data_IF_780843100244
#
_entry.id   IF_780843100244
#
_cell.length_a   1.000
_cell.length_b   1.000
_cell.length_c   1.000
_cell.angle_alpha   90.00
_cell.angle_beta   90.00
_cell.angle_gamma   90.00
#
_symmetry.space_group_name_H-M   'P 1'
#
loop_
_entity.id
_entity.type
_entity.pdbx_description
1 polymer ?
#
# COMPACT_ATOMS: atom_id res chain seq x y z
N UNK A 1 0.36 20.89 -11.48
CA UNK A 1 0.23 19.54 -11.65
C UNK A 1 -0.15 19.39 -10.31
N UNK A 2 -0.79 18.41 -9.72
CA UNK A 2 -0.10 17.88 -8.68
C UNK A 2 -0.43 16.82 -8.51
N UNK A 3 0.21 16.11 -7.86
CA UNK A 3 0.43 15.27 -7.34
C UNK A 3 0.19 14.11 -7.22
N UNK A 4 -0.83 13.71 -7.96
CA UNK A 4 -0.97 11.89 -7.93
C UNK A 4 -0.66 11.47 -9.15
N UNK A 5 -0.13 9.86 -9.68
CA UNK A 5 -0.02 8.83 -10.57
C UNK A 5 -1.40 9.13 -11.79
N UNK A 6 -1.19 9.30 -12.62
CA UNK A 6 -2.33 8.99 -13.65
C UNK A 6 -2.34 7.39 -13.34
N UNK A 7 -3.77 7.16 -13.68
CA UNK A 7 -4.14 5.67 -13.62
C UNK A 7 -3.19 4.64 -15.31
N UNK A 8 -2.89 5.63 -16.12
CA UNK A 8 -1.80 5.07 -17.00
C UNK A 8 -0.56 4.70 -16.44
N UNK A 9 0.23 5.67 -15.63
CA UNK A 9 1.31 5.82 -14.86
C UNK A 9 1.47 4.34 -13.89
N UNK A 10 -0.08 4.22 -13.17
CA UNK A 10 0.14 2.97 -12.23
C UNK A 10 0.00 1.85 -13.07
N UNK A 11 -0.85 1.75 -13.80
CA UNK A 11 -1.08 0.58 -14.40
C UNK A 11 0.39 0.04 -15.34
N UNK A 12 1.69 1.18 -15.47
CA UNK A 12 2.68 0.25 -16.29
C UNK A 12 3.56 0.18 -15.24
N UNK A 13 3.55 0.48 -14.05
CA UNK A 13 4.55 0.24 -13.28
C UNK A 13 4.30 -0.78 -12.59
N UNK A 14 2.84 -1.19 -12.10
CA UNK A 14 2.26 -2.71 -12.51
C UNK A 14 2.54 -3.64 -13.27
N UNK A 15 2.53 -3.57 -14.64
CA UNK A 15 2.48 -4.63 -15.18
C UNK A 15 3.67 -4.94 -15.25
N UNK A 16 4.97 -3.81 -15.37
CA UNK A 16 6.23 -3.91 -15.56
C UNK A 16 7.04 -5.02 -14.64
N UNK A 17 6.13 -4.54 -12.87
CA UNK A 17 6.62 -5.26 -12.16
C UNK A 17 6.51 -6.99 -12.14
N UNK A 18 4.99 -6.88 -12.74
CA UNK A 18 5.04 -8.37 -12.93
C UNK A 18 5.20 -9.43 -14.03
N UNK A 19 5.72 -8.00 -15.61
CA UNK A 19 6.60 -8.70 -16.24
C UNK A 19 8.48 -8.81 -15.62
N UNK A 20 8.68 -8.27 -15.09
CA UNK A 20 10.00 -8.31 -14.18
C UNK A 20 10.48 -10.01 -13.14
N UNK A 21 9.16 -9.49 -12.34
CA UNK A 21 9.15 -10.80 -11.02
C UNK A 21 8.34 -11.63 -11.40
N UNK A 22 6.99 -11.66 -12.25
CA UNK A 22 5.79 -13.13 -12.20
C UNK A 22 5.12 -13.23 -10.50
N UNK A 23 5.08 -14.38 -10.29
CA UNK A 23 4.26 -14.89 -9.71
C UNK A 23 5.62 -15.16 -8.27
N UNK A 24 6.42 -16.02 -8.85
CA UNK A 24 7.88 -15.84 -8.14
C UNK A 24 9.33 -15.54 -8.96
N UNK A 25 10.19 -15.42 -7.98
CA UNK A 25 11.47 -14.73 -8.21
C UNK A 25 12.36 -14.91 -7.63
N UNK A 26 13.39 -15.85 -8.02
CA UNK A 26 14.78 -15.55 -7.01
C UNK A 26 15.53 -14.16 -6.95
N UNK A 27 16.02 -13.24 -6.28
CA UNK A 27 16.47 -12.08 -5.91
C UNK A 27 17.73 -12.24 -5.41
N UNK A 28 18.36 -11.04 -5.65
CA UNK A 28 19.86 -11.17 -4.95
C UNK A 28 19.43 -10.98 -3.90
N UNK A 29 19.95 -11.05 -2.40
CA UNK A 29 19.97 -10.46 -1.23
C UNK A 29 20.90 -10.23 -0.78
N UNK A 30 22.30 -10.37 -1.49
CA UNK A 30 24.02 -9.83 -0.92
C UNK A 30 24.63 -11.10 -0.51
N UNK A 31 25.62 -11.54 -0.29
CA UNK A 31 27.00 -12.23 0.29
C UNK A 31 26.71 -13.25 -0.77
N UNK A 32 26.88 -13.11 -2.10
CA UNK A 32 26.63 -13.98 -3.16
C UNK A 32 25.39 -15.52 -3.26
N UNK A 33 24.21 -14.86 -2.44
CA UNK A 33 22.92 -15.71 -2.18
C UNK A 33 21.51 -14.62 -2.91
N UNK A 34 20.68 -15.92 -3.01
CA UNK A 34 19.71 -15.72 -3.84
C UNK A 34 18.25 -16.16 -2.81
N UNK A 35 17.37 -15.69 -2.89
CA UNK A 35 16.62 -15.90 -2.14
C UNK A 35 14.84 -15.90 -3.02
N UNK A 36 13.97 -17.18 -2.92
CA UNK A 36 13.06 -17.22 -3.78
C UNK A 36 11.68 -16.34 -2.95
N UNK A 37 11.42 -15.23 -3.59
CA UNK A 37 10.11 -14.75 -3.16
C UNK A 37 9.30 -14.91 -4.49
N UNK A 38 7.26 -13.90 -3.83
CA UNK A 38 6.63 -14.84 -4.39
C UNK A 38 6.02 -13.15 -3.76
N UNK A 39 4.74 -13.44 -5.23
CA UNK A 39 4.41 -11.54 -5.33
C UNK A 39 2.54 -12.01 -5.30
N UNK A 40 1.96 -11.40 -4.75
CA UNK A 40 0.37 -12.01 -4.77
C UNK A 40 -0.42 -10.49 -4.84
N UNK A 41 -1.28 -10.42 -5.81
CA UNK A 41 -2.41 -9.26 -5.99
C UNK A 41 -3.66 -9.55 -5.53
N UNK A 42 -4.29 -8.36 -4.94
CA UNK A 42 -6.01 -8.56 -5.03
C UNK A 42 -6.78 -8.20 -6.06
N UNK A 43 -8.10 -8.59 -5.52
CA UNK A 43 -8.74 -8.51 -7.02
C UNK A 43 -9.03 -7.11 -7.18
N UNK A 44 -9.19 -6.31 -8.22
CA UNK A 44 -9.70 -4.96 -8.65
C UNK A 44 -11.15 -4.80 -7.85
N UNK A 45 -11.01 -3.14 -7.30
CA UNK A 45 -12.15 -2.59 -6.63
C UNK A 45 -12.72 -2.02 -7.81
N UNK A 46 -14.32 -1.63 -7.64
CA UNK A 46 -15.05 -0.73 -8.40
C UNK A 46 -14.85 0.97 -7.36
N UNK A 47 -15.25 1.95 -8.32
CA UNK A 47 -15.04 3.34 -7.80
C UNK A 47 -15.88 3.11 -6.76
N UNK A 48 -16.96 2.71 -7.07
CA UNK A 48 -18.21 2.56 -6.01
C UNK A 48 -17.60 2.25 -4.44
N UNK A 49 -17.13 0.42 -4.01
CA UNK A 49 -16.66 -0.13 -3.59
C UNK A 49 -15.87 1.30 -3.00
N UNK A 50 -14.97 1.88 -3.24
CA UNK A 50 -13.57 2.86 -3.07
C UNK A 50 -14.59 4.08 -1.98
N UNK A 51 -15.69 4.35 -3.02
CA UNK A 51 -16.66 5.23 -2.40
C UNK A 51 -17.22 5.38 -1.12
N UNK A 52 -17.65 3.98 -0.73
CA UNK A 52 -18.50 3.46 0.32
C UNK A 52 -16.76 3.52 1.25
N UNK A 53 -15.96 3.58 1.27
CA UNK A 53 -15.07 3.29 1.95
C UNK A 53 -14.63 4.43 2.53
N UNK A 54 -14.73 5.16 1.77
CA UNK A 54 -15.01 6.93 2.05
C UNK A 54 -15.77 7.51 2.74
N UNK A 55 -16.77 6.73 2.62
CA UNK A 55 -17.98 6.97 3.48
C UNK A 55 -18.11 6.56 4.75
N UNK A 56 -17.87 5.85 4.81
CA UNK A 56 -17.92 4.93 6.01
C UNK A 56 -16.57 5.38 6.90
N UNK A 57 -15.25 5.84 6.44
CA UNK A 57 -14.37 5.65 7.45
C UNK A 57 -14.04 7.61 7.26
N UNK A 58 -14.53 8.56 6.91
CA UNK A 58 -14.01 10.18 6.58
C UNK A 58 -13.12 9.99 5.77
N UNK A 59 -12.31 9.00 5.62
CA UNK A 59 -11.03 9.58 5.27
C UNK A 59 -11.02 9.92 3.30
N UNK A 60 -10.19 10.30 3.11
CA UNK A 60 -9.81 10.52 1.03
C UNK A 60 -8.89 9.96 0.79
N UNK A 61 -9.33 8.96 -0.12
CA UNK A 61 -8.32 8.01 -1.04
C UNK A 61 -7.96 9.08 -2.25
N UNK A 62 -6.58 9.45 -1.74
CA UNK A 62 -5.73 10.44 -3.26
C UNK A 62 -5.79 9.69 -4.66
N UNK A 63 -5.63 9.94 -5.41
CA UNK A 63 -5.90 9.69 -6.53
C UNK A 63 -5.07 8.58 -7.53
N UNK A 64 -3.48 9.04 -6.75
CA UNK A 64 -2.84 7.65 -7.17
C UNK A 64 -3.01 6.00 -6.36
N UNK A 65 -3.30 5.96 -5.29
CA UNK A 65 -3.73 4.95 -4.40
C UNK A 65 -4.93 4.56 -4.93
N UNK A 66 -6.00 5.56 -5.33
CA UNK A 66 -7.40 5.22 -5.74
C UNK A 66 -7.08 4.31 -7.00
N UNK A 67 -6.64 4.71 -7.69
CA UNK A 67 -5.64 3.82 -9.34
C UNK A 67 -5.28 2.40 -9.20
N UNK A 68 -4.33 2.92 -8.02
CA UNK A 68 -3.75 1.12 -7.56
C UNK A 68 -4.89 0.07 -7.07
N UNK A 69 -5.83 1.21 -6.52
CA UNK A 69 -7.13 -0.02 -5.77
C UNK A 69 -8.09 -0.94 -7.10
N UNK A 70 -8.06 0.35 -7.81
CA UNK A 70 -8.62 -0.16 -8.95
C UNK A 70 -8.64 -0.97 -10.17
N UNK A 71 -7.02 -1.36 -10.08
CA UNK A 71 -6.05 -2.67 -10.17
C UNK A 71 -6.49 -3.78 -9.47
N UNK A 72 -5.78 -3.17 -7.99
CA UNK A 72 -5.66 -4.57 -7.48
C UNK A 72 -5.72 -4.17 -5.87
N UNK A 73 -6.97 -4.73 -5.02
CA UNK A 73 -7.27 -4.35 -3.49
C UNK A 73 -6.24 -5.06 -2.69
N UNK A 74 -5.02 -4.33 -2.82
CA UNK A 74 -3.58 -5.04 -1.74
C UNK A 74 -3.22 -5.74 -2.91
N UNK A 75 -1.78 -6.16 -2.08
CA UNK A 75 -1.01 -6.72 -2.86
C UNK A 75 0.18 -6.98 -1.65
N UNK A 76 0.91 -8.22 -2.16
CA UNK A 76 2.16 -8.76 -0.93
C UNK A 76 2.86 -8.89 -2.04
N UNK A 77 4.12 -8.34 -2.01
CA UNK A 77 5.25 -8.37 -2.44
C UNK A 77 6.33 -8.65 -1.88
N UNK A 78 7.37 -9.58 -2.71
CA UNK A 78 8.88 -9.60 -2.17
C UNK A 78 8.81 -11.12 -0.99
N UNK A 79 7.62 -11.13 -1.09
CA UNK A 79 6.93 -12.36 0.13
C UNK A 79 8.08 -13.99 -0.15
N UNK A 80 8.11 -14.14 1.01
CA UNK A 80 8.67 -15.29 1.84
C UNK A 80 7.80 -16.55 1.34
N UNK A 81 7.91 -17.39 0.29
CA UNK A 81 6.75 -18.38 0.59
C UNK A 81 6.34 -19.62 1.33
N UNK A 82 7.47 -19.36 2.13
CA UNK A 82 8.09 -20.14 3.62
C UNK A 82 7.19 -19.68 4.63
N UNK A 83 7.94 -18.56 5.36
CA UNK A 83 7.77 -18.08 6.25
C UNK A 83 6.88 -16.68 6.11
N UNK A 84 6.57 -16.06 4.75
CA UNK A 84 5.82 -14.69 5.02
C UNK A 84 6.50 -13.84 5.13
N UNK A 85 5.93 -12.41 5.45
CA UNK A 85 6.51 -11.38 5.66
C UNK A 85 7.17 -10.38 4.95
N UNK A 86 6.66 -10.33 3.54
CA UNK A 86 6.91 -9.24 2.75
C UNK A 86 6.20 -8.25 2.79
N UNK A 87 6.70 -6.64 2.35
CA UNK A 87 6.35 -5.99 1.95
C UNK A 87 4.82 -5.93 1.68
N UNK A 88 3.54 -5.48 2.70
CA UNK A 88 2.40 -5.83 1.93
C UNK A 88 1.58 -4.30 1.84
N UNK A 89 1.31 -3.65 0.67
CA UNK A 89 0.03 -2.90 0.09
C UNK A 89 -1.09 -3.62 0.99
N UNK A 90 -2.04 -2.49 1.84
CA UNK A 90 -2.60 -3.01 2.18
C UNK A 90 -4.03 -2.90 1.70
N UNK A 91 -5.16 -4.05 1.65
CA UNK A 91 -6.62 -4.21 1.09
C UNK A 91 -7.30 -3.03 1.99
N UNK A 92 -8.06 -2.64 1.52
CA UNK A 92 -9.41 -1.62 2.50
C UNK A 92 -9.73 -2.39 3.83
N UNK A 93 -9.93 -3.78 3.94
CA UNK A 93 -10.34 -4.40 4.98
C UNK A 93 -8.90 -4.38 5.95
N UNK A 94 -7.70 -4.55 5.45
CA UNK A 94 -6.42 -4.42 5.94
C UNK A 94 -6.22 -3.63 6.88
N UNK A 95 -6.81 -2.21 6.09
CA UNK A 95 -6.05 -0.84 6.44
C UNK A 95 -7.46 -0.58 7.56
N UNK A 96 -8.66 -1.19 7.63
CA UNK A 96 -9.38 -1.04 8.61
C UNK A 96 -8.88 -1.93 10.13
N UNK A 97 -8.81 -3.14 9.65
CA UNK A 97 -8.14 -3.74 10.59
C UNK A 97 -6.93 -3.47 11.56
N UNK A 98 -5.99 -3.31 10.56
CA UNK A 98 -4.96 -2.76 11.39
C UNK A 98 -5.04 -1.30 11.78
N UNK A 99 -5.81 -0.67 11.97
CA UNK A 99 -6.40 0.59 11.80
C UNK A 99 -7.00 0.69 13.39
N UNK A 100 -7.97 -0.62 13.53
CA UNK A 100 -8.41 -0.80 14.66
C UNK A 100 -7.29 -0.86 15.81
N UNK A 101 -6.47 -2.17 15.18
CA UNK A 101 -5.60 -3.02 16.38
C UNK A 101 -4.56 -1.88 16.97
N UNK A 102 -3.83 -0.92 16.26
CA UNK A 102 -2.96 -0.16 16.23
C UNK A 102 -3.28 1.51 16.20
N UNK A 103 -4.18 1.78 17.65
CA UNK A 103 -4.30 3.14 17.41
C UNK A 103 -3.30 4.22 18.10
N UNK A 104 -2.41 4.46 17.28
CA UNK A 104 -1.35 4.75 18.17
C UNK A 104 -0.57 5.79 17.01
N UNK A 105 -1.97 6.45 15.82
CA UNK A 105 -1.67 7.83 15.23
C UNK A 105 -2.93 8.42 15.21
N UNK A 106 -2.53 9.36 14.68
CA UNK A 106 -4.03 10.38 14.47
C UNK A 106 -5.21 9.67 13.21
N UNK A 107 -6.50 9.67 13.78
CA UNK A 107 -7.47 9.45 13.56
C UNK A 107 -7.39 9.88 11.52
N UNK A 108 -6.58 10.85 11.62
CA UNK A 108 -6.54 11.14 10.27
C UNK A 108 -6.05 10.70 9.12
N UNK A 109 -5.06 9.95 10.55
CA UNK A 109 -4.26 8.64 9.07
C UNK A 109 -4.69 7.51 9.40
N UNK A 110 -4.54 6.76 7.90
CA UNK A 110 -4.77 5.32 7.49
C UNK A 110 -3.83 4.84 7.21
N UNK A 111 -3.06 3.77 7.52
CA UNK A 111 -2.03 2.53 7.30
C UNK A 111 -2.28 2.20 5.84
N UNK A 112 -1.22 2.56 4.76
CA UNK A 112 -1.33 1.75 3.41
C UNK A 112 -0.59 0.70 3.49
N UNK A 113 0.56 0.94 4.12
CA UNK A 113 1.87 -0.31 3.90
C UNK A 113 2.40 -0.58 4.80
N UNK A 114 2.25 -2.18 5.01
CA UNK A 114 2.96 -3.03 6.05
C UNK A 114 4.39 -3.13 6.17
N UNK A 115 5.35 -2.84 6.40
CA UNK A 115 7.02 -2.84 6.13
C UNK A 115 6.96 -3.73 7.38
N UNK A 116 6.50 -4.71 7.72
CA UNK A 116 7.16 -5.31 9.11
C UNK A 116 7.15 -4.23 9.96
N UNK A 117 8.66 -3.75 10.32
CA UNK A 117 8.89 -2.91 11.56
C UNK A 117 8.34 -1.24 11.60
N UNK A 118 7.95 -1.12 10.14
CA UNK A 118 7.70 0.26 9.92
C UNK A 118 6.16 0.46 8.75
N UNK A 119 5.52 1.16 9.02
CA UNK A 119 4.41 1.29 8.66
C UNK A 119 4.11 2.92 7.25
N UNK A 120 3.48 3.00 6.37
CA UNK A 120 3.60 3.91 5.55
C UNK A 120 1.59 4.33 5.57
N UNK A 121 1.72 5.63 5.93
CA UNK A 121 0.38 6.26 5.91
C UNK A 121 -0.36 7.34 4.88
N UNK A 122 -1.17 7.31 5.28
CA UNK A 122 -1.84 8.71 4.21
C UNK A 122 -2.59 9.43 5.25
N UNK A 123 -2.31 10.69 5.14
CA UNK A 123 -2.50 11.80 5.79
C UNK A 123 -3.66 12.56 5.22
N UNK A 124 -5.00 11.80 6.00
CA UNK A 124 -6.40 12.39 5.11
C UNK A 124 -6.22 13.40 5.39
N UNK A 125 -6.04 14.35 6.13
CA UNK A 125 -6.50 15.83 6.14
C UNK A 125 -5.29 16.61 5.06
N UNK A 126 -4.56 16.07 4.69
CA UNK A 126 -3.68 16.60 3.38
C UNK A 126 -4.10 16.17 2.13
N UNK A 127 -4.47 15.29 2.30
CA UNK A 127 -5.52 14.77 0.95
C UNK A 127 -5.67 15.80 0.48
N UNK A 128 -7.18 16.59 1.46
CA UNK A 128 -8.43 17.59 1.58
C UNK A 128 -8.17 18.11 1.08
N UNK A 129 -6.37 19.08 1.53
CA UNK A 129 -5.76 20.09 1.56
C UNK A 129 -5.72 20.43 0.28
N UNK A 130 -5.19 19.50 -1.03
CA UNK A 130 -4.33 19.80 -1.96
C UNK A 130 -3.10 19.49 -1.80
N UNK A 131 -2.28 19.00 -0.99
CA UNK A 131 -1.01 18.64 -0.90
C UNK A 131 -0.73 17.06 -1.34
N UNK A 132 0.49 17.20 -2.20
CA UNK A 132 1.47 16.54 -2.48
C UNK A 132 1.93 15.49 -1.19
N UNK A 133 2.22 15.53 -0.15
CA UNK A 133 3.17 15.50 0.95
C UNK A 133 2.31 14.73 2.04
N UNK A 134 1.20 13.73 1.26
CA UNK A 134 0.57 13.48 2.55
C UNK A 134 0.96 12.22 3.32
N UNK A 135 2.28 11.30 2.81
CA UNK A 135 2.28 10.18 2.75
C UNK A 135 3.30 10.29 4.23
N UNK A 136 3.41 9.56 5.42
CA UNK A 136 3.72 9.58 6.50
C UNK A 136 4.12 8.14 6.52
N UNK A 137 5.57 7.99 6.93
CA UNK A 137 6.36 7.21 7.26
C UNK A 137 6.67 6.87 8.77
N UNK A 138 6.57 5.57 9.74
CA UNK A 138 6.45 5.73 10.76
C UNK A 138 6.99 4.27 11.24
N UNK A 139 7.93 4.34 12.41
CA UNK A 139 7.99 3.11 13.38
C UNK A 139 6.88 2.15 13.70
N UNK A 140 7.04 1.02 14.04
CA UNK A 140 5.78 0.33 14.66
C UNK A 140 6.05 0.87 16.36
N UNK A 141 7.31 0.99 16.58
CA UNK A 141 7.33 1.86 18.40
C UNK A 141 6.92 3.04 18.18
N UNK A 142 6.21 3.62 17.65
CA UNK A 142 5.48 5.11 17.61
C UNK A 142 6.44 6.38 17.58
N UNK A 143 7.83 6.01 16.61
CA UNK A 143 8.64 6.91 16.26
C UNK A 143 8.27 7.47 14.86
N UNK A 144 8.52 8.83 14.93
CA UNK A 144 8.16 9.26 13.41
C UNK A 144 9.52 9.55 12.88
N UNK A 145 9.83 9.68 11.60
CA UNK A 145 10.97 9.64 10.79
C UNK A 145 10.93 10.85 9.84
#
# INVERSE_FOLDING_TARGET
>A
MKGGASLLEVEQIVKATKEIYGETSNIYVGYGRTKLVSFSYGDPLTEGEIERFEEKTKWVVPEAFRNFLRLHNGAVLFDDPEYGGGPEILSLDNIVLMNRFYKLWPNSWYPIVDLDVSVIFIDSERVKAGRDDYLIWMWKTGAIE
#
